data_IF_425873922338
#
_entry.id   IF_425873922338
#
_cell.length_a   1.000
_cell.length_b   1.000
_cell.length_c   1.000
_cell.angle_alpha   90.00
_cell.angle_beta   90.00
_cell.angle_gamma   90.00
#
_symmetry.space_group_name_H-M   'P 1'
#
loop_
_entity.id
_entity.type
_entity.pdbx_description
1 polymer ?
#
# COMPACT_ATOMS: atom_id res chain seq x y z
N UNK A 1 2.14 0.55 35.16
CA UNK A 1 1.32 -0.39 34.02
C UNK A 1 1.05 0.60 33.14
N UNK A 2 1.58 0.62 31.59
CA UNK A 2 1.14 1.62 30.85
C UNK A 2 -0.22 2.52 30.02
N UNK A 3 -0.84 2.90 30.54
CA UNK A 3 -2.04 3.47 30.10
C UNK A 3 -1.96 3.94 28.28
N UNK A 4 -1.76 2.78 27.43
CA UNK A 4 -1.82 3.45 26.19
C UNK A 4 -3.24 4.24 26.19
N UNK A 5 -2.88 5.61 25.83
CA UNK A 5 -4.08 6.44 26.07
C UNK A 5 -5.35 6.10 25.15
N UNK A 6 -6.86 6.49 25.23
CA UNK A 6 -7.37 6.11 24.24
C UNK A 6 -7.34 7.07 22.93
N UNK A 7 -6.37 8.34 22.61
CA UNK A 7 -5.82 8.70 21.69
C UNK A 7 -5.15 7.92 20.77
N UNK A 8 -4.02 7.30 21.34
CA UNK A 8 -2.85 6.15 20.73
C UNK A 8 -4.06 5.03 20.15
N UNK A 9 -4.86 4.58 20.87
CA UNK A 9 -5.50 3.28 20.34
C UNK A 9 -6.09 3.49 19.46
N UNK A 10 -7.06 4.75 18.98
CA UNK A 10 -7.73 5.49 17.99
C UNK A 10 -6.91 5.54 17.08
N UNK A 11 -5.41 6.28 17.13
CA UNK A 11 -4.52 6.39 16.16
C UNK A 11 -3.93 5.49 15.16
N UNK A 12 -3.73 4.46 15.74
CA UNK A 12 -3.39 3.13 15.59
C UNK A 12 -4.19 2.25 14.47
N UNK A 13 -5.73 2.37 14.91
CA UNK A 13 -6.76 1.08 14.45
C UNK A 13 -6.82 2.27 13.19
N UNK A 14 -7.17 3.57 13.05
CA UNK A 14 -7.11 4.33 12.10
C UNK A 14 -6.10 4.21 11.17
N UNK A 15 -4.65 4.48 11.23
CA UNK A 15 -3.62 4.39 10.27
C UNK A 15 -3.44 2.62 9.99
N UNK A 16 -3.64 1.72 10.75
CA UNK A 16 -3.70 0.72 10.38
C UNK A 16 -4.93 0.26 9.19
N UNK A 17 -5.80 1.05 8.96
CA UNK A 17 -7.52 0.61 7.92
C UNK A 17 -6.86 1.38 6.80
N UNK A 18 -5.65 2.57 6.84
CA UNK A 18 -5.02 3.28 5.66
C UNK A 18 -4.42 2.26 5.52
N UNK A 19 -2.92 2.05 6.22
CA UNK A 19 -2.34 1.43 5.19
C UNK A 19 -2.71 0.07 4.72
N UNK A 20 -3.24 -0.77 5.57
CA UNK A 20 -4.35 -1.62 4.89
C UNK A 20 -5.00 -2.01 3.31
N UNK A 21 -5.69 -0.61 3.45
CA UNK A 21 -6.16 -0.18 2.33
C UNK A 21 -5.05 -0.07 1.07
N UNK A 22 -4.48 0.66 1.04
CA UNK A 22 -3.43 0.76 -0.15
C UNK A 22 -2.80 -0.52 -0.55
N UNK A 23 -2.24 -1.06 0.31
CA UNK A 23 -1.83 -2.96 -0.09
C UNK A 23 -2.47 -3.26 -0.68
N UNK A 24 -4.20 -3.67 -0.34
CA UNK A 24 -5.09 -4.30 -0.68
C UNK A 24 -5.82 -3.84 -1.98
N UNK A 25 -5.46 -2.44 -2.00
CA UNK A 25 -5.62 -1.72 -3.60
C UNK A 25 -4.80 -2.25 -4.59
N UNK A 26 -3.57 -2.45 -4.30
CA UNK A 26 -2.40 -3.08 -4.74
C UNK A 26 -2.76 -4.32 -5.03
N UNK A 27 -2.73 -5.48 -4.21
CA UNK A 27 -2.74 -6.98 -4.54
C UNK A 27 -4.01 -7.27 -5.30
N UNK A 28 -5.35 -6.50 -5.11
CA UNK A 28 -6.71 -6.43 -5.58
C UNK A 28 -6.12 -6.68 -7.62
N UNK A 29 -5.62 -5.78 -7.98
CA UNK A 29 -5.03 -4.90 -9.43
C UNK A 29 -3.78 -6.41 -9.44
N UNK A 30 -2.93 -6.46 -8.83
CA UNK A 30 -2.25 -7.65 -8.65
C UNK A 30 -2.35 -8.96 -9.38
N UNK A 31 -3.78 -9.94 -8.27
CA UNK A 31 -4.69 -10.85 -8.35
C UNK A 31 -5.43 -10.62 -9.99
N UNK A 32 -6.00 -9.46 -10.14
CA UNK A 32 -6.50 -9.33 -11.07
C UNK A 32 -5.84 -9.43 -12.95
N UNK A 33 -4.34 -9.01 -12.99
CA UNK A 33 -3.44 -9.34 -13.96
C UNK A 33 -3.22 -10.78 -13.89
N UNK A 34 -3.09 -11.54 -12.71
CA UNK A 34 -2.81 -13.31 -12.61
C UNK A 34 -4.12 -13.93 -13.16
N UNK A 35 -5.14 -13.12 -12.34
CA UNK A 35 -6.29 -14.22 -12.84
C UNK A 35 -6.77 -14.33 -13.79
N UNK A 36 -7.37 -13.13 -14.15
CA UNK A 36 -8.11 -12.52 -15.13
C UNK A 36 -7.19 -12.29 -16.48
N UNK A 37 -6.47 -12.00 -16.61
CA UNK A 37 -5.40 -11.53 -17.59
C UNK A 37 -4.29 -12.72 -18.17
N UNK A 38 -4.21 -13.48 -17.22
CA UNK A 38 -3.07 -14.58 -17.09
C UNK A 38 -1.57 -14.05 -17.08
N UNK A 39 -1.32 -13.23 -16.79
CA UNK A 39 0.27 -12.56 -16.92
C UNK A 39 1.02 -13.00 -15.84
N UNK A 40 2.54 -13.33 -16.54
CA UNK A 40 3.60 -13.43 -15.64
C UNK A 40 3.34 -12.77 -13.87
N UNK A 41 3.81 -13.72 -13.46
CA UNK A 41 4.04 -12.37 -12.01
C UNK A 41 5.09 -11.07 -12.14
N UNK A 42 5.77 -10.93 -13.14
CA UNK A 42 6.89 -9.86 -13.33
C UNK A 42 5.52 -9.02 -13.80
N UNK A 43 4.45 -9.09 -15.24
CA UNK A 43 3.92 -8.34 -16.08
C UNK A 43 2.76 -8.06 -15.24
N UNK A 44 2.06 -8.37 -14.05
CA UNK A 44 0.81 -8.33 -13.35
C UNK A 44 1.53 -7.62 -11.94
N UNK A 45 2.73 -7.65 -12.13
CA UNK A 45 3.11 -6.48 -11.05
C UNK A 45 3.18 -5.04 -11.21
N UNK A 46 3.93 -5.15 -12.57
CA UNK A 46 4.28 -3.93 -13.68
C UNK A 46 2.55 -3.49 -14.11
N UNK A 47 1.90 -3.93 -14.04
CA UNK A 47 0.47 -3.95 -14.40
C UNK A 47 -0.13 -3.34 -13.02
N UNK A 48 -0.05 -3.87 -12.42
CA UNK A 48 -0.45 -3.34 -10.92
C UNK A 48 -0.19 -2.01 -10.44
N UNK A 49 1.27 -1.94 -10.31
CA UNK A 49 1.72 -0.73 -10.57
C UNK A 49 1.38 0.55 -11.00
N UNK A 50 1.43 -0.03 -12.37
CA UNK A 50 0.86 1.37 -13.46
C UNK A 50 -0.52 1.65 -13.16
N UNK A 51 -1.16 1.09 -12.29
CA UNK A 51 -2.89 0.94 -12.28
C UNK A 51 -3.13 2.15 -11.43
N UNK A 52 -1.65 1.30 -10.07
CA UNK A 52 -2.83 2.04 -8.56
C UNK A 52 -1.39 2.94 -7.97
N UNK A 53 -0.07 3.40 -8.43
CA UNK A 53 0.73 3.98 -7.87
C UNK A 53 0.52 5.43 -8.04
N UNK A 54 -0.50 6.36 -9.11
CA UNK A 54 -1.04 7.03 -9.55
C UNK A 54 -2.43 7.63 -8.24
N UNK A 55 -3.26 6.70 -8.25
CA UNK A 55 -4.30 6.40 -7.05
C UNK A 55 -3.69 6.89 -5.64
N UNK A 56 -2.75 5.93 -5.42
CA UNK A 56 -1.91 5.33 -3.98
C UNK A 56 -1.86 6.75 -3.60
N UNK A 57 -0.90 7.28 -4.69
CA UNK A 57 0.04 8.84 -4.60
C UNK A 57 -0.69 9.98 -4.29
N UNK A 58 -1.99 10.34 -4.99
CA UNK A 58 -3.00 11.09 -4.74
C UNK A 58 -3.22 10.77 -3.20
N UNK A 59 -4.05 9.81 -2.79
CA UNK A 59 -4.53 9.43 -1.66
C UNK A 59 -3.65 9.83 -0.44
N UNK A 60 -2.07 9.10 -0.68
CA UNK A 60 -1.42 10.03 0.41
C UNK A 60 -0.94 11.33 0.76
N UNK A 61 -0.85 11.84 -0.45
CA UNK A 61 -0.62 13.37 -0.71
C UNK A 61 -1.58 13.64 0.03
N UNK A 62 -3.06 13.77 -0.27
CA UNK A 62 -3.83 14.62 0.60
C UNK A 62 -4.43 13.78 2.05
N UNK A 63 -3.98 12.68 2.10
CA UNK A 63 -4.38 12.19 3.73
C UNK A 63 -2.68 13.36 4.81
N UNK A 64 -1.67 13.11 4.01
CA UNK A 64 -0.74 13.94 4.74
C UNK A 64 -0.69 15.06 4.71
N UNK A 65 -1.36 16.23 4.03
CA UNK A 65 -1.88 16.97 3.56
C UNK A 65 -2.44 17.34 4.78
N UNK A 66 -3.40 16.62 5.54
CA UNK A 66 -4.41 16.65 6.18
C UNK A 66 -3.79 16.16 7.81
N UNK A 67 -3.08 15.43 7.68
CA UNK A 67 -2.45 15.61 9.02
C UNK A 67 -1.38 16.55 8.69
N UNK A 68 -0.65 16.97 8.40
CA UNK A 68 0.07 18.24 8.44
C UNK A 68 -0.89 19.61 8.81
N UNK A 69 -1.99 19.46 8.02
CA UNK A 69 -2.65 20.69 9.00
C UNK A 69 -3.52 20.74 10.72
N UNK A 70 -3.75 19.16 10.95
CA UNK A 70 -3.86 18.43 12.39
C UNK A 70 -2.45 18.50 12.72
N UNK A 71 -1.59 18.68 12.82
CA UNK A 71 -0.19 18.88 13.24
C UNK A 71 0.06 20.34 13.96
N UNK A 72 -0.13 21.33 12.66
CA UNK A 72 -0.58 22.58 13.12
C UNK A 72 -1.15 22.90 14.57
N UNK A 73 -1.66 21.80 15.28
CA UNK A 73 -3.07 22.36 16.23
C UNK A 73 -1.97 22.85 17.31
N UNK A 74 -2.88 23.64 18.08
CA UNK A 74 -2.24 24.37 19.22
C UNK A 74 -2.93 23.77 20.55
N UNK A 75 -3.30 22.45 20.24
CA UNK A 75 -3.32 21.54 21.27
C UNK A 75 -2.50 19.89 21.29
N UNK A 76 -1.77 20.06 22.20
CA UNK A 76 -0.23 19.18 22.21
C UNK A 76 -0.66 18.08 21.60
N UNK A 77 -1.64 17.23 21.70
CA UNK A 77 -2.36 16.12 21.68
C UNK A 77 -2.13 15.40 19.77
N UNK A 78 -3.00 16.75 19.47
CA UNK A 78 -3.78 16.70 18.11
C UNK A 78 -1.91 17.03 17.32
N UNK A 79 -1.35 18.01 17.47
CA UNK A 79 0.00 17.99 17.40
C UNK A 79 0.92 17.06 16.80
N UNK A 80 1.16 16.60 18.09
CA UNK A 80 1.86 15.18 18.03
C UNK A 80 1.52 13.78 17.03
N UNK A 81 -0.56 13.95 17.32
CA UNK A 81 -0.70 12.91 15.94
C UNK A 81 -0.71 12.97 14.92
N UNK A 82 -1.08 14.23 14.66
CA UNK A 82 -0.74 14.42 12.88
C UNK A 82 0.71 14.51 12.22
N UNK A 83 1.39 14.85 13.61
CA UNK A 83 2.74 14.62 12.58
C UNK A 83 3.44 13.11 12.91
N UNK A 84 3.12 12.17 13.59
CA UNK A 84 3.42 10.87 13.99
C UNK A 84 2.49 10.48 12.51
N UNK A 85 1.36 10.58 12.60
CA UNK A 85 0.33 9.93 11.54
C UNK A 85 0.97 10.48 9.86
N UNK A 86 1.18 11.42 9.78
CA UNK A 86 1.47 12.05 8.60
C UNK A 86 2.95 11.03 7.71
N UNK A 87 3.66 11.34 9.19
CA UNK A 87 5.17 10.12 8.80
C UNK A 87 5.07 8.91 8.64
N UNK A 88 3.83 8.26 9.37
CA UNK A 88 3.83 7.34 9.05
C UNK A 88 3.07 6.14 7.65
N UNK A 89 2.23 7.62 7.32
CA UNK A 89 1.53 7.08 6.22
C UNK A 89 2.67 7.14 5.20
N UNK A 90 3.76 8.26 5.38
CA UNK A 90 4.60 8.97 4.13
C UNK A 90 5.24 7.46 4.22
N UNK A 91 5.84 6.33 5.19
CA UNK A 91 6.66 5.55 5.06
C UNK A 91 5.91 4.26 4.40
N UNK A 92 4.38 4.13 5.02
CA UNK A 92 4.08 3.26 4.82
C UNK A 92 3.82 3.23 2.90
N UNK A 93 3.68 4.00 2.19
CA UNK A 93 3.56 4.25 0.91
C UNK A 93 5.21 3.75 0.23
N UNK A 94 5.92 4.30 0.27
CA UNK A 94 7.11 3.94 0.33
C UNK A 94 7.18 2.22 0.66
N UNK A 95 7.28 1.28 1.83
CA UNK A 95 6.99 0.23 2.12
C UNK A 95 6.10 -0.79 1.10
N UNK A 96 4.77 -0.05 0.60
CA UNK A 96 3.79 -0.70 -0.19
C UNK A 96 4.66 -0.66 -1.49
N UNK A 97 5.30 0.40 -1.98
CA UNK A 97 6.02 0.27 -3.77
C UNK A 97 7.18 -0.24 -3.88
N UNK A 98 7.99 -0.19 -2.65
CA UNK A 98 9.23 -1.13 -2.17
C UNK A 98 9.20 -2.07 -2.36
N UNK A 99 8.48 -2.86 -1.33
CA UNK A 99 8.33 -4.09 -0.31
C UNK A 99 7.73 -5.00 -0.87
N UNK A 100 6.07 -4.77 -1.08
CA UNK A 100 5.20 -5.78 -1.44
C UNK A 100 5.65 -5.60 -3.33
N UNK A 101 5.68 -5.23 -3.94
CA UNK A 101 6.17 -6.09 -5.35
C UNK A 101 7.42 -6.91 -4.82
N UNK A 102 8.59 -6.49 -4.73
CA UNK A 102 9.53 -7.53 -4.59
C UNK A 102 9.01 -8.98 -3.47
N UNK A 103 7.95 -8.94 -3.00
CA UNK A 103 7.43 -9.43 -1.68
C UNK A 103 6.26 -10.89 -2.74
N UNK A 104 5.57 -10.34 -3.61
CA UNK A 104 4.86 -10.52 -4.62
C UNK A 104 5.59 -11.58 -5.39
N UNK A 105 6.51 -11.02 -6.23
CA UNK A 105 7.92 -11.61 -6.81
C UNK A 105 8.42 -12.73 -6.82
N UNK A 106 8.59 -12.75 -5.02
CA UNK A 106 9.31 -13.83 -4.05
C UNK A 106 8.49 -15.07 -3.71
N UNK A 107 7.11 -15.01 -3.51
CA UNK A 107 6.19 -15.47 -3.09
C UNK A 107 5.62 -16.61 -4.27
N UNK A 108 4.70 -15.45 -5.24
CA UNK A 108 4.26 -16.43 -6.37
C UNK A 108 5.03 -17.08 -7.21
N UNK A 109 6.48 -16.58 -7.07
CA UNK A 109 7.14 -18.03 -7.96
C UNK A 109 7.37 -19.37 -7.46
N UNK A 110 6.18 -19.83 -6.20
CA UNK A 110 6.37 -20.61 -6.01
C UNK A 110 4.72 -21.39 -6.45
N UNK A 111 4.20 -20.46 -6.93
CA UNK A 111 2.67 -20.91 -8.00
C UNK A 111 3.23 -21.53 -9.10
N UNK A 112 2.58 -22.55 -9.78
CA UNK A 112 3.17 -23.64 -10.96
C UNK A 112 2.72 -22.26 -11.87
N UNK A 113 4.13 -22.12 -13.21
CA UNK A 113 4.04 -21.37 -14.22
C UNK A 113 2.94 -21.97 -15.14
N UNK A 114 1.96 -20.68 -15.43
CA UNK A 114 1.16 -20.85 -16.52
C UNK A 114 2.09 -21.57 -17.56
N UNK A 115 1.96 -22.35 -18.39
CA UNK A 115 2.73 -22.19 -19.60
C UNK A 115 2.34 -21.70 -20.43
N UNK A 116 4.24 -20.88 -21.10
CA UNK A 116 3.89 -20.54 -22.20
C UNK A 116 3.95 -21.17 -23.47
N UNK A 117 2.31 -21.07 -24.04
CA UNK A 117 2.20 -21.24 -24.86
C UNK A 117 3.35 -20.67 -26.38
N UNK A 118 4.37 -21.48 -26.55
CA UNK A 118 4.84 -20.87 -28.11
C UNK A 118 3.77 -21.04 -28.97
N UNK A 119 3.29 -19.61 -29.35
CA UNK A 119 3.06 -20.14 -31.05
C UNK A 119 4.04 -20.42 -32.20
N UNK A 120 3.95 -21.57 -32.25
CA UNK A 120 5.15 -21.87 -33.20
C UNK A 120 4.35 -21.52 -34.42
N UNK A 121 4.73 -20.56 -35.55
CA UNK A 121 4.12 -20.13 -36.71
C UNK A 121 5.19 -20.52 -37.89
N UNK A 122 4.49 -21.95 -38.20
CA UNK A 122 5.09 -22.80 -39.20
C UNK A 122 4.42 -22.12 -40.18
#
# INVERSE_FOLDING_TARGET
VGQVGLAVSVLIAMTMGIVVDDTVHFLAKYQRGRTEQAMSPEDAVRFAFRTVAVPMWISTVTLVGGFIVLACSGFQINAHMGSMTAITISIALLLDFFFLPVLLLRFDRSAPSVPSVSVQID
#
